data_IF_027209538513
#
_entry.id   IF_027209538513
#
_cell.length_a   1.000
_cell.length_b   1.000
_cell.length_c   1.000
_cell.angle_alpha   90.00
_cell.angle_beta   90.00
_cell.angle_gamma   90.00
#
_symmetry.space_group_name_H-M   'P 1'
#
loop_
_entity.id
_entity.type
_entity.pdbx_description
1 polymer ?
#
# COMPACT_ATOMS: atom_id res chain seq x y z
N UNK A 1 10.52 11.09 2.77
CA UNK A 1 10.88 10.08 3.05
C UNK A 1 9.96 8.70 3.09
N UNK A 2 11.03 7.86 2.73
CA UNK A 2 10.15 6.80 1.83
C UNK A 2 10.08 5.73 3.34
N UNK A 3 8.85 4.78 2.96
CA UNK A 3 8.54 3.50 4.06
C UNK A 3 8.86 3.50 5.22
N UNK A 4 8.46 4.28 6.16
CA UNK A 4 8.64 4.84 7.30
C UNK A 4 7.96 3.45 8.24
N UNK A 5 8.36 3.02 8.83
CA UNK A 5 7.77 1.38 9.45
C UNK A 5 8.25 1.40 11.16
N UNK A 6 8.57 2.48 11.82
CA UNK A 6 8.47 2.69 13.09
C UNK A 6 8.14 4.07 14.01
N UNK A 7 7.68 3.63 15.10
CA UNK A 7 6.71 5.22 15.83
C UNK A 7 7.59 6.35 15.89
N UNK A 8 9.15 5.68 16.41
CA UNK A 8 10.07 6.85 16.11
C UNK A 8 10.46 7.57 15.11
N UNK A 9 10.15 7.26 13.52
CA UNK A 9 10.00 7.35 12.47
C UNK A 9 8.90 8.89 12.79
N UNK A 10 7.54 8.32 13.16
CA UNK A 10 6.30 9.02 12.86
C UNK A 10 6.73 10.34 14.10
N UNK A 11 7.23 10.01 15.08
CA UNK A 11 7.25 10.93 16.49
C UNK A 11 8.26 12.23 15.64
N UNK A 12 9.53 11.64 15.39
CA UNK A 12 10.51 12.55 15.10
C UNK A 12 10.14 13.34 13.76
N UNK A 13 9.16 13.12 12.20
CA UNK A 13 8.65 13.73 11.59
C UNK A 13 7.41 14.73 12.11
N UNK A 14 6.78 14.03 12.93
CA UNK A 14 5.32 15.16 13.21
C UNK A 14 6.33 16.21 14.43
N UNK A 15 7.29 16.18 15.22
CA UNK A 15 7.96 16.91 15.54
C UNK A 15 8.35 17.96 15.03
N UNK A 16 9.35 17.41 13.73
CA UNK A 16 9.82 18.04 12.19
C UNK A 16 8.52 18.95 11.86
N UNK A 17 7.46 18.53 11.70
CA UNK A 17 6.57 19.44 10.82
C UNK A 17 6.06 20.81 12.00
N UNK A 18 5.63 20.29 13.04
CA UNK A 18 5.42 21.09 14.47
C UNK A 18 6.07 22.53 14.36
N UNK A 19 7.56 22.07 14.19
CA UNK A 19 8.69 23.17 13.71
C UNK A 19 8.44 24.15 12.45
N UNK A 20 7.89 23.63 11.72
CA UNK A 20 8.26 24.07 10.30
C UNK A 20 8.19 23.56 9.45
N UNK A 21 9.05 22.45 9.44
CA UNK A 21 10.04 21.38 8.21
C UNK A 21 9.28 21.26 7.43
N UNK A 22 9.50 21.58 5.90
CA UNK A 22 8.58 20.78 4.67
C UNK A 22 9.32 19.46 4.28
N UNK A 23 8.26 18.22 5.23
CA UNK A 23 9.06 17.36 5.16
C UNK A 23 7.45 16.42 4.89
N UNK A 24 7.75 15.05 3.46
CA UNK A 24 6.19 14.62 3.45
C UNK A 24 6.86 13.22 3.37
N UNK A 25 6.41 12.21 3.51
CA UNK A 25 6.53 10.82 4.03
C UNK A 25 5.64 9.45 3.54
N UNK A 26 6.29 8.61 3.42
CA UNK A 26 4.67 7.73 3.14
C UNK A 26 5.37 6.31 3.51
N UNK A 27 4.15 5.23 3.89
CA UNK A 27 4.62 4.12 4.53
C UNK A 27 3.98 3.26 3.56
N UNK A 28 4.05 1.67 3.75
CA UNK A 28 3.55 0.52 3.05
C UNK A 28 2.26 -0.11 3.34
N UNK A 29 1.25 -0.68 2.68
CA UNK A 29 0.30 -1.79 3.19
C UNK A 29 0.53 -2.50 4.40
N UNK A 30 1.70 -3.48 4.14
CA UNK A 30 2.37 -3.96 5.04
C UNK A 30 2.00 -3.70 5.79
N UNK A 31 3.26 -2.72 6.11
CA UNK A 31 3.25 -1.53 7.58
C UNK A 31 2.42 -1.52 8.57
N UNK A 32 0.93 -1.32 7.71
CA UNK A 32 -0.31 -0.64 8.41
C UNK A 32 -1.47 -2.18 9.01
N UNK A 33 -1.04 -3.28 8.17
CA UNK A 33 -1.82 -4.33 8.49
C UNK A 33 -1.16 -5.36 9.09
N UNK A 34 0.44 -5.33 9.47
CA UNK A 34 0.77 -6.73 9.62
C UNK A 34 1.82 -6.03 10.59
N UNK A 35 2.55 -6.66 11.97
CA UNK A 35 3.85 -6.95 12.58
C UNK A 35 4.42 -8.09 12.65
N UNK A 36 5.68 -7.80 13.48
CA UNK A 36 6.44 -9.02 13.88
C UNK A 36 6.28 -10.81 14.22
N UNK A 37 4.77 -10.49 14.81
CA UNK A 37 4.39 -11.52 15.32
C UNK A 37 3.49 -12.27 13.92
N UNK A 38 3.31 -11.65 12.99
CA UNK A 38 2.62 -12.21 11.90
C UNK A 38 3.68 -12.86 10.58
N UNK A 39 4.97 -12.68 11.40
CA UNK A 39 6.30 -13.33 10.29
C UNK A 39 5.94 -15.00 10.59
N UNK A 40 6.19 -15.68 9.05
CA UNK A 40 7.02 -16.79 8.73
C UNK A 40 7.95 -17.25 8.41
N UNK A 41 8.81 -18.41 8.38
CA UNK A 41 10.10 -18.39 8.02
C UNK A 41 9.54 -18.86 6.61
N UNK A 42 9.40 -17.62 6.12
CA UNK A 42 9.16 -17.57 4.18
C UNK A 42 9.76 -16.95 3.86
N UNK A 43 10.28 -16.41 2.65
CA UNK A 43 10.75 -15.63 2.25
C UNK A 43 9.52 -14.42 1.47
N UNK A 44 8.23 -14.56 1.53
CA UNK A 44 6.96 -13.51 1.06
C UNK A 44 7.16 -12.78 2.67
N UNK A 45 7.23 -13.22 3.53
CA UNK A 45 7.60 -12.05 4.97
C UNK A 45 8.80 -10.96 4.76
N UNK A 46 9.96 -10.78 3.54
CA UNK A 46 11.36 -10.55 3.44
C UNK A 46 11.05 -9.36 2.73
N UNK A 47 10.97 -8.09 3.19
CA UNK A 47 11.37 -6.70 3.14
C UNK A 47 12.02 -6.01 3.86
N UNK A 48 12.22 -5.27 3.15
CA UNK A 48 13.12 -3.94 3.63
C UNK A 48 12.27 -2.31 3.20
N UNK A 49 12.69 -1.60 4.37
CA UNK A 49 12.37 -1.97 6.20
C UNK A 49 11.86 -3.41 6.15
N UNK A 50 11.76 -4.19 7.65
CA UNK A 50 11.03 -4.97 7.50
C UNK A 50 10.20 -4.91 8.64
N UNK A 51 8.78 -6.13 8.56
CA UNK A 51 7.79 -5.66 9.90
C UNK A 51 8.57 -5.28 11.17
N UNK A 52 7.66 -4.71 11.71
CA UNK A 52 8.16 -3.97 13.03
C UNK A 52 6.62 -4.41 14.12
N UNK A 53 7.10 -4.51 15.50
CA UNK A 53 6.49 -4.31 16.49
C UNK A 53 4.96 -3.81 16.52
N UNK A 54 4.35 -4.67 16.87
CA UNK A 54 2.51 -4.06 17.45
C UNK A 54 2.64 -2.76 17.68
N UNK A 55 3.06 -2.31 18.14
CA UNK A 55 3.55 -0.77 18.64
C UNK A 55 3.37 0.25 17.67
N UNK A 56 4.67 -0.39 16.82
CA UNK A 56 5.21 0.49 15.49
C UNK A 56 3.85 0.39 14.91
N UNK A 57 3.35 -0.21 14.39
CA UNK A 57 2.07 -0.82 13.33
C UNK A 57 1.06 0.15 13.72
N UNK A 58 0.99 0.09 14.90
CA UNK A 58 -0.13 1.26 15.74
C UNK A 58 0.42 2.60 15.85
N UNK A 59 1.49 3.12 16.10
CA UNK A 59 1.96 4.03 15.97
C UNK A 59 1.84 4.54 14.12
N UNK A 60 2.16 4.25 12.89
CA UNK A 60 1.66 3.96 11.82
C UNK A 60 0.16 4.72 11.25
N UNK A 61 -0.63 3.96 12.19
CA UNK A 61 -1.66 4.09 11.97
C UNK A 61 -2.94 5.16 12.37
N UNK A 62 -2.21 5.51 13.69
CA UNK A 62 -1.99 7.13 14.01
C UNK A 62 -1.35 8.09 13.38
N UNK A 63 -0.34 7.90 12.51
CA UNK A 63 0.21 8.77 11.92
C UNK A 63 -0.91 8.58 10.53
N UNK A 64 -1.45 8.01 10.07
CA UNK A 64 -1.98 7.96 8.63
C UNK A 64 -3.12 8.90 9.37
N UNK A 65 -4.02 8.86 10.20
CA UNK A 65 -5.03 9.40 11.06
C UNK A 65 -5.08 11.07 11.08
N UNK A 66 -3.79 11.08 11.77
CA UNK A 66 -3.34 12.72 11.92
C UNK A 66 -2.77 13.71 11.04
N UNK A 67 -2.36 12.49 10.04
CA UNK A 67 -2.08 12.95 8.78
C UNK A 67 -0.26 13.46 9.12
N UNK A 68 0.35 13.33 9.71
CA UNK A 68 1.90 12.71 10.23
C UNK A 68 2.40 11.96 8.61
N UNK A 69 1.77 11.30 8.22
CA UNK A 69 2.19 10.01 7.15
C UNK A 69 0.86 10.76 6.23
N UNK A 70 1.78 11.04 5.14
CA UNK A 70 1.30 11.69 3.93
C UNK A 70 0.62 10.88 2.37
N UNK A 71 1.34 9.76 2.33
CA UNK A 71 1.11 8.63 1.29
C UNK A 71 1.17 7.38 1.91
N UNK A 72 0.48 6.58 1.22
CA UNK A 72 0.61 4.96 1.32
C UNK A 72 1.23 4.41 -0.17
N UNK A 73 2.40 4.38 -0.21
CA UNK A 73 2.90 3.33 -1.13
C UNK A 73 3.12 2.23 -0.93
N UNK A 74 3.13 0.83 -2.36
CA UNK A 74 3.31 -0.04 -2.35
C UNK A 74 4.43 -0.63 -1.81
N UNK A 75 5.25 0.01 -2.17
CA UNK A 75 6.99 -0.55 -1.82
C UNK A 75 7.11 -1.86 -2.99
N UNK A 76 6.45 -2.30 -3.82
CA UNK A 76 5.81 -3.23 -4.85
C UNK A 76 7.73 -3.56 -5.55
N UNK A 77 8.22 -4.46 -4.80
CA UNK A 77 9.42 -5.17 -5.08
C UNK A 77 9.41 -6.77 -5.78
N UNK A 78 9.17 -7.30 -6.95
CA UNK A 78 9.00 -8.41 -7.31
C UNK A 78 10.52 -8.95 -7.52
N UNK A 79 10.35 -10.48 -7.01
CA UNK A 79 11.96 -11.03 -7.25
C UNK A 79 11.66 -12.56 -7.32
N UNK A 80 12.25 -13.15 -8.30
CA UNK A 80 11.78 -14.60 -9.02
C UNK A 80 11.60 -15.47 -8.18
N UNK A 81 10.93 -16.23 -8.32
CA UNK A 81 10.88 -17.73 -7.08
C UNK A 81 12.04 -18.24 -6.22
N UNK A 82 12.98 -18.11 -7.51
CA UNK A 82 14.46 -18.65 -6.28
C UNK A 82 14.64 -17.83 -5.56
N UNK A 83 14.84 -16.48 -5.92
CA UNK A 83 15.21 -15.76 -4.55
C UNK A 83 14.50 -15.75 -3.58
N UNK A 84 13.03 -15.63 -3.81
CA UNK A 84 12.67 -15.56 -2.54
C UNK A 84 12.12 -17.23 -1.97
N UNK A 85 12.70 -18.09 -2.62
CA UNK A 85 12.35 -19.47 -2.21
C UNK A 85 13.86 -19.58 -0.53
N UNK A 86 14.48 -19.36 -0.11
CA UNK A 86 15.54 -19.18 0.48
C UNK A 86 14.93 -18.78 2.30
N UNK A 87 14.05 -18.94 2.25
CA UNK A 87 13.12 -18.20 4.25
C UNK A 87 13.87 -16.63 4.08
N UNK A 88 13.08 -16.99 5.62
CA UNK A 88 13.51 -15.19 5.80
C UNK A 88 14.70 -14.48 5.53
N UNK A 89 15.56 -15.35 6.24
CA UNK A 89 17.35 -14.92 6.25
C UNK A 89 17.60 -14.66 4.79
N UNK A 90 17.74 -15.88 3.97
CA UNK A 90 18.42 -15.97 2.87
C UNK A 90 17.81 -15.79 1.42
N UNK A 91 16.61 -15.27 1.67
CA UNK A 91 15.60 -13.98 0.41
C UNK A 91 16.15 -13.05 0.13
N UNK A 92 15.62 -12.60 -0.76
CA UNK A 92 16.07 -10.98 -1.43
C UNK A 92 14.50 -10.38 -0.73
N UNK A 93 15.33 -9.32 -0.63
CA UNK A 93 14.18 -8.23 0.05
C UNK A 93 13.23 -7.46 -1.27
N UNK A 94 12.24 -7.40 -0.45
CA UNK A 94 11.02 -7.19 -1.45
C UNK A 94 9.96 -8.21 -1.37
N UNK A 95 8.54 -7.62 -1.69
CA UNK A 95 7.40 -8.34 -1.85
C UNK A 95 6.74 -7.63 -3.17
N UNK A 96 5.38 -8.46 -3.64
CA UNK A 96 4.44 -8.05 -4.53
C UNK A 96 3.76 -7.70 -3.70
N UNK A 97 3.03 -6.26 -3.86
CA UNK A 97 1.67 -5.73 -2.87
C UNK A 97 1.19 -4.30 -3.93
N UNK A 98 1.36 -4.40 -5.48
CA UNK A 98 0.57 -3.48 -5.89
C UNK A 98 -1.06 -3.92 -6.38
N UNK A 99 -0.96 -5.11 -6.58
CA UNK A 99 -2.83 -5.66 -7.07
C UNK A 99 -3.36 -6.34 -6.10
N UNK A 100 -2.54 -6.25 -4.43
CA UNK A 100 -3.55 -6.07 -3.41
C UNK A 100 -3.60 -4.86 -2.26
N UNK A 101 -3.29 -3.95 -3.01
CA UNK A 101 -2.93 -2.39 -1.97
C UNK A 101 -4.35 -1.92 -1.54
N UNK A 102 -4.87 -2.15 -2.17
CA UNK A 102 -6.38 -1.33 -2.53
C UNK A 102 -7.34 -2.16 -1.39
N UNK A 103 -7.35 -3.56 -1.98
CA UNK A 103 -8.32 -4.36 -1.29
C UNK A 103 -7.60 -4.94 0.21
N UNK A 104 -6.46 -4.87 0.60
CA UNK A 104 -5.67 -4.85 2.15
C UNK A 104 -6.33 -3.50 2.41
N UNK A 105 -5.93 -2.74 1.85
CA UNK A 105 -5.96 -1.46 3.16
C UNK A 105 -7.89 -1.32 3.14
N UNK A 106 -8.86 -1.27 2.08
CA UNK A 106 -9.90 -1.07 2.28
C UNK A 106 -10.74 -2.19 3.22
N UNK A 107 -10.28 -3.48 3.31
CA UNK A 107 -10.17 -4.09 4.16
C UNK A 107 -10.27 -3.76 5.66
N UNK A 108 -8.91 -3.55 5.98
CA UNK A 108 -8.22 -3.36 7.11
C UNK A 108 -8.24 -2.18 8.15
N UNK A 109 -8.39 -1.15 7.48
CA UNK A 109 -8.63 0.25 7.50
C UNK A 109 -10.02 1.09 7.24
N UNK A 110 -10.58 0.79 6.08
CA UNK A 110 -11.70 1.40 5.89
C UNK A 110 -13.00 0.62 6.20
N UNK A 111 -13.13 -0.60 5.91
CA UNK A 111 -14.50 -1.49 6.72
C UNK A 111 -14.72 -1.47 8.02
N UNK A 112 -13.08 -1.57 8.58
CA UNK A 112 -13.01 -1.59 10.22
C UNK A 112 -13.35 0.21 10.50
N UNK A 113 -13.36 1.39 10.09
CA UNK A 113 -14.26 2.53 10.63
C UNK A 113 -12.76 3.60 11.33
N UNK A 114 -10.92 2.80 10.51
CA UNK A 114 -10.18 3.01 11.18
C UNK A 114 -10.18 4.72 10.40
N UNK A 115 -10.11 4.57 8.88
CA UNK A 115 -10.31 5.86 8.05
C UNK A 115 -11.24 5.81 7.22
N UNK A 116 -11.47 7.00 6.25
CA UNK A 116 -12.78 7.23 5.59
C UNK A 116 -11.64 6.43 4.01
N UNK A 117 -13.34 6.01 2.87
CA UNK A 117 -12.59 5.61 1.79
C UNK A 117 -11.35 6.86 1.45
N UNK A 118 -12.68 8.52 1.36
CA UNK A 118 -12.39 9.43 0.14
C UNK A 118 -10.70 9.73 0.81
N UNK A 119 -10.22 9.42 2.53
CA UNK A 119 -8.96 9.41 2.83
C UNK A 119 -8.16 8.44 2.62
N UNK A 120 -8.28 7.08 2.08
CA UNK A 120 -7.74 6.56 1.43
C UNK A 120 -7.53 6.59 0.08
N UNK A 121 -8.00 7.17 -1.13
CA UNK A 121 -7.80 7.19 -2.01
C UNK A 121 -7.20 8.93 -2.22
N UNK A 122 -7.27 9.60 -1.51
CA UNK A 122 -6.41 11.09 -1.15
C UNK A 122 -5.14 10.53 -0.95
N UNK A 123 -4.62 9.49 -0.17
CA UNK A 123 -3.19 8.87 0.58
C UNK A 123 -2.68 8.21 -0.67
N UNK A 124 -3.11 7.62 -1.48
CA UNK A 124 -2.68 6.66 -2.90
C UNK A 124 -3.10 7.37 -4.26
N UNK A 125 -3.37 8.26 -4.46
CA UNK A 125 -3.62 8.84 -5.74
C UNK A 125 -3.66 10.44 -5.67
N UNK A 126 -4.57 11.40 -4.35
CA UNK A 126 -4.13 12.89 -4.86
C UNK A 126 -3.12 12.87 -4.21
N UNK A 127 -2.55 13.01 -3.34
CA UNK A 127 -1.36 13.30 -2.08
C UNK A 127 0.01 13.04 -2.94
N UNK A 128 0.20 11.92 -3.88
CA UNK A 128 1.32 11.62 -4.23
C UNK A 128 1.33 12.65 -5.79
N UNK A 129 0.39 12.91 -6.27
CA UNK A 129 0.21 13.39 -7.70
C UNK A 129 0.62 15.09 -7.20
N UNK A 130 -0.05 15.17 -5.92
CA UNK A 130 0.06 17.09 -5.38
C UNK A 130 1.97 17.50 -5.06
N UNK A 131 2.21 16.10 -4.23
CA UNK A 131 4.00 16.21 -4.09
C UNK A 131 5.02 16.11 -4.73
N UNK A 132 4.66 15.46 -5.90
CA UNK A 132 5.53 15.02 -7.15
C UNK A 132 5.08 15.84 -8.49
N UNK A 133 4.16 17.05 -7.82
CA UNK A 133 3.31 17.70 -9.19
C UNK A 133 3.26 17.33 -10.92
N UNK A 134 2.13 15.72 -10.13
CA UNK A 134 2.14 15.13 -11.56
C UNK A 134 0.48 15.75 -12.00
N UNK A 135 0.64 15.67 -12.77
CA UNK A 135 -0.83 16.11 -13.54
C UNK A 135 -1.89 15.04 -13.79
N UNK A 136 -3.18 15.27 -13.64
CA UNK A 136 -4.07 14.87 -13.78
C UNK A 136 -4.80 14.26 -11.88
N UNK A 137 -5.72 13.02 -12.25
CA UNK A 137 -6.11 12.96 -10.44
C UNK A 137 -7.66 13.59 -10.49
N UNK A 138 -7.87 14.22 -11.49
CA UNK A 138 -9.14 15.11 -11.46
C UNK A 138 -10.02 14.51 -12.49
N UNK A 139 -11.80 14.28 -12.13
CA UNK A 139 -12.63 13.95 -12.92
C UNK A 139 -13.12 15.09 -13.13
N UNK A 140 -12.81 15.70 -15.02
CA UNK A 140 -13.50 17.21 -14.84
C UNK A 140 -13.68 17.23 -16.42
N UNK A 141 -14.38 17.89 -16.74
CA UNK A 141 -14.36 18.43 -18.19
C UNK A 141 -13.35 18.48 -19.13
N UNK A 142 -12.70 17.71 -19.95
CA UNK A 142 -11.55 18.30 -20.81
C UNK A 142 -10.03 17.46 -19.96
N UNK A 143 -10.12 16.77 -18.94
CA UNK A 143 -9.20 16.46 -18.68
C UNK A 143 -8.86 14.90 -18.95
N UNK A 144 -7.58 14.14 -19.15
CA UNK A 144 -7.35 13.06 -19.60
C UNK A 144 -8.47 12.24 -18.93
N UNK A 145 -8.84 10.72 -19.40
CA UNK A 145 -9.60 10.24 -18.79
C UNK A 145 -8.35 8.45 -18.16
N UNK A 146 -7.75 9.25 -17.24
CA UNK A 146 -7.01 8.02 -16.48
C UNK A 146 -8.03 7.98 -14.95
N UNK A 147 -8.47 7.07 -15.18
CA UNK A 147 -9.45 6.28 -14.09
C UNK A 147 -9.54 4.84 -14.11
N UNK A 148 -9.90 4.73 -12.57
CA UNK A 148 -10.00 3.32 -12.07
C UNK A 148 -11.37 2.74 -11.22
N UNK A 149 -12.05 1.88 -11.94
CA UNK A 149 -13.92 1.62 -11.49
C UNK A 149 -13.11 0.40 -10.30
N UNK A 150 -13.47 0.98 -9.06
CA UNK A 150 -13.29 -0.17 -7.86
C UNK A 150 -14.46 -0.01 -7.16
N UNK A 151 -14.91 -2.10 -6.89
CA UNK A 151 -16.18 -2.16 -6.55
C UNK A 151 -15.57 -2.70 -4.52
N UNK A 152 -15.79 -1.42 -3.87
CA UNK A 152 -15.26 -1.40 -2.36
C UNK A 152 -16.04 -2.96 -1.73
N UNK A 153 -17.25 -3.29 -2.51
CA UNK A 153 -17.61 -4.56 -1.47
C UNK A 153 -17.22 -5.99 -2.34
N UNK A 154 -17.06 -5.80 -2.83
CA UNK A 154 -16.45 -7.25 -3.14
C UNK A 154 -15.26 -8.16 -3.08
N UNK A 155 -16.08 -9.22 -2.64
CA UNK A 155 -15.30 -10.25 -1.78
C UNK A 155 -14.47 -11.24 -2.88
N UNK A 156 -13.00 -11.15 -2.07
CA UNK A 156 -12.15 -12.10 -3.24
C UNK A 156 -10.68 -12.68 -1.86
N UNK A 157 -10.43 -13.61 -2.88
CA UNK A 157 -9.51 -14.35 -2.25
C UNK A 157 -7.38 -14.06 -2.53
N UNK A 158 -6.84 -13.70 -1.78
CA UNK A 158 -5.73 -13.39 -2.96
C UNK A 158 -4.96 -14.61 -3.24
N UNK A 159 -4.53 -14.94 -4.15
CA UNK A 159 -4.13 -15.82 -5.09
C UNK A 159 -2.89 -15.77 -6.01
N UNK A 160 -1.67 -15.53 -5.24
CA UNK A 160 -0.65 -14.67 -6.17
C UNK A 160 -0.32 -15.17 -8.02
N UNK A 161 -1.30 -16.84 -8.10
CA UNK A 161 -1.24 -16.81 -9.62
C UNK A 161 -1.70 -16.39 -10.51
N UNK A 162 -2.76 -15.88 -10.23
CA UNK A 162 -3.50 -14.81 -10.64
C UNK A 162 -3.32 -13.29 -11.11
N UNK A 163 -1.69 -13.17 -10.27
CA UNK A 163 -1.53 -11.75 -10.52
C UNK A 163 -0.87 -11.52 -12.25
N UNK A 164 -1.15 -10.37 -12.27
CA UNK A 164 -0.06 -9.84 -13.47
C UNK A 164 1.29 -9.93 -13.66
N UNK A 165 1.91 -9.24 -12.37
CA UNK A 165 2.64 -9.06 -12.12
C UNK A 165 3.80 -10.11 -11.85
N UNK A 166 4.72 -10.63 -12.50
CA UNK A 166 5.97 -12.04 -12.79
C UNK A 166 6.38 -12.52 -11.01
N UNK A 167 6.02 -11.42 -10.32
CA UNK A 167 6.32 -12.20 -9.36
C UNK A 167 5.37 -12.82 -8.23
N UNK A 168 5.42 -13.43 -6.93
CA UNK A 168 4.73 -14.27 -6.77
C UNK A 168 4.47 -13.85 -4.74
N UNK A 169 5.72 -13.88 -4.30
CA UNK A 169 5.70 -13.21 -2.90
C UNK A 169 5.08 -12.38 -2.71
N UNK A 170 3.95 -12.94 -2.16
CA UNK A 170 3.32 -11.70 -1.37
C UNK A 170 2.96 -12.03 0.02
N UNK A 171 2.82 -11.24 1.28
CA UNK A 171 2.73 -11.61 2.17
C UNK A 171 1.50 -11.86 2.63
N UNK A 172 0.79 -11.49 1.57
CA UNK A 172 -1.27 -11.42 1.85
C UNK A 172 -1.98 -12.65 0.91
N UNK A 173 -0.63 -13.53 0.94
CA UNK A 173 -1.31 -14.71 0.32
C UNK A 173 -2.07 -15.70 0.66
N UNK A 174 -3.94 -15.70 0.34
CA UNK A 174 -5.04 -16.45 0.96
C UNK A 174 -5.78 -15.41 2.00
N UNK A 175 -4.74 -14.52 2.17
CA UNK A 175 -6.01 -13.36 2.82
C UNK A 175 -7.52 -13.13 1.97
N UNK A 176 -8.51 -12.98 2.62
CA UNK A 176 -9.76 -12.62 2.24
C UNK A 176 -9.78 -10.98 2.07
N UNK A 177 -9.96 -10.30 0.94
CA UNK A 177 -10.03 -9.06 0.97
C UNK A 177 -11.75 -8.15 0.37
N UNK A 178 -12.13 -7.54 0.71
CA UNK A 178 -12.86 -6.79 -0.18
C UNK A 178 -12.58 -5.67 -0.63
N UNK A 179 -12.73 -5.38 -1.85
CA UNK A 179 -12.56 -4.00 -2.62
C UNK A 179 -11.38 -4.91 -4.01
N UNK A 180 -11.85 -4.62 -5.13
CA UNK A 180 -11.37 -5.15 -5.86
C UNK A 180 -11.64 -4.18 -7.48
N UNK A 181 -10.29 -3.87 -7.97
CA UNK A 181 -10.66 -2.88 -8.92
C UNK A 181 -10.90 -4.18 -10.27
N UNK A 182 -12.13 -3.14 -10.98
CA UNK A 182 -12.75 -3.61 -12.08
C UNK A 182 -12.17 -3.63 -13.41
N UNK A 183 -11.89 -2.02 -13.53
CA UNK A 183 -11.38 -1.43 -14.62
C UNK A 183 -10.74 -0.49 -14.26
N UNK A 184 -9.74 -0.09 -15.65
CA UNK A 184 -8.69 0.50 -15.21
C UNK A 184 -8.71 1.31 -16.55
N UNK A 185 -8.80 2.25 -16.95
CA UNK A 185 -8.80 3.14 -18.16
C UNK A 185 -7.41 4.09 -18.44
N UNK A 186 -6.65 4.31 -19.19
CA UNK A 186 -5.56 5.27 -19.51
C UNK A 186 -5.52 5.43 -20.87
N UNK A 187 -5.63 7.40 -20.47
CA UNK A 187 -6.16 8.40 -21.64
C UNK A 187 -6.92 7.64 -22.38
N UNK A 188 -7.85 7.64 -21.67
CA UNK A 188 -9.58 7.30 -22.48
C UNK A 188 -9.36 5.77 -22.86
N UNK A 189 -8.22 5.03 -23.17
CA UNK A 189 -8.33 3.13 -23.56
C UNK A 189 -8.87 2.57 -22.02
N UNK A 190 -9.17 1.57 -22.46
CA UNK A 190 -9.48 0.24 -21.87
C UNK A 190 -7.82 -0.19 -21.62
N UNK A 191 -7.36 -0.60 -20.27
CA UNK A 191 -6.07 -0.68 -19.82
C UNK A 191 -6.25 -2.25 -19.15
N UNK A 192 -7.20 -2.67 -18.55
CA UNK A 192 -7.68 -3.77 -17.53
C UNK A 192 -8.69 -3.62 -17.87
N UNK A 193 -9.35 -4.99 -17.87
CA UNK A 193 -11.02 -4.99 -16.90
C UNK A 193 -10.73 -6.52 -16.06
N UNK A 194 -11.52 -6.81 -15.40
CA UNK A 194 -12.20 -7.48 -14.53
C UNK A 194 -13.37 -8.60 -14.99
N UNK A 195 -12.53 -9.20 -15.91
CA UNK A 195 -14.15 -10.14 -16.34
C UNK A 195 -14.36 -11.67 -15.13
#
# INVERSE_FOLDING_TARGET
MCHISTKESVDIIRKAMARGVKVTCDTGPHYLTMCDEDLQEDGRFKMNPPLRSREDMNALIEGVKDGTIDVIATDHAPHSKEEKSKGLKGSAMGVVGLETAFGVLNTKLVKTGIISLEKLIDMMSVKPREIFDISGGKIEVGAPADLALLDIDKEWCVDPEKFVTMGRATPFQDWKLQGENLLTIYKGEIVYEAL
#
